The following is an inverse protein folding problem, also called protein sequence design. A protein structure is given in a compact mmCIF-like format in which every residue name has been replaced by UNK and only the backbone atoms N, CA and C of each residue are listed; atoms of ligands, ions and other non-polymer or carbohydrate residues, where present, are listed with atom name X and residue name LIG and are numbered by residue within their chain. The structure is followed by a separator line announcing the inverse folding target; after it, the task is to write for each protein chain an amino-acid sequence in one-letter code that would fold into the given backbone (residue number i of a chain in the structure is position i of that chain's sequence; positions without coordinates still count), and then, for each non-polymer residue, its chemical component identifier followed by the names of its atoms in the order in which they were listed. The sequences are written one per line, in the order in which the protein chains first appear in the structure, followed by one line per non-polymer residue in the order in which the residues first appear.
data_IF_139497874094
#
_entry.id   IF_139497874094
#
_cell.length_a   1.000
_cell.length_b   1.000
_cell.length_c   1.000
_cell.angle_alpha   90.00
_cell.angle_beta   90.00
_cell.angle_gamma   90.00
#
_symmetry.space_group_name_H-M   'P 1'
#
loop_
_entity.id
_entity.type
_entity.pdbx_description
1 polymer ?
#
# COMPACT_ATOMS: atom_id res chain seq x y z
N UNK A 1 -20.03 68.12 -19.43
CA UNK A 1 -20.36 67.10 -18.19
C UNK A 1 -19.66 66.39 -17.64
N UNK A 2 -19.15 66.77 -16.10
CA UNK A 2 -18.16 66.31 -15.14
C UNK A 2 -18.88 65.03 -14.78
N UNK A 3 -18.58 63.56 -14.55
CA UNK A 3 -19.34 62.66 -14.09
C UNK A 3 -18.36 62.31 -12.70
N UNK A 4 -19.49 62.68 -11.71
CA UNK A 4 -18.66 62.20 -10.29
C UNK A 4 -18.88 60.83 -10.46
N UNK A 5 -17.77 60.10 -10.04
CA UNK A 5 -17.99 58.86 -9.82
C UNK A 5 -17.60 58.74 -8.03
N UNK A 6 -19.22 58.08 -7.71
CA UNK A 6 -19.18 57.80 -6.24
C UNK A 6 -18.19 56.59 -5.88
N UNK A 7 -17.13 57.05 -5.02
CA UNK A 7 -16.54 55.67 -4.11
C UNK A 7 -17.35 55.50 -3.08
N UNK A 8 -17.85 54.18 -3.39
CA UNK A 8 -18.62 53.86 -2.30
C UNK A 8 -17.76 52.98 -1.40
N UNK A 9 -17.31 53.31 -0.27
CA UNK A 9 -16.41 52.80 0.90
C UNK A 9 -17.43 51.45 1.87
N UNK A 10 -16.67 50.72 1.81
CA UNK A 10 -16.96 49.31 3.07
C UNK A 10 -17.50 50.27 4.58
N UNK A 11 -18.55 49.32 4.78
CA UNK A 11 -18.61 50.13 6.33
C UNK A 11 -17.81 49.29 7.08
N UNK A 12 -17.98 49.58 8.39
CA UNK A 12 -16.86 48.76 9.21
C UNK A 12 -17.93 47.66 9.81
N UNK A 13 -19.29 47.86 10.22
CA UNK A 13 -19.93 46.53 10.59
C UNK A 13 -20.13 45.71 9.12
N UNK A 14 -19.78 45.87 7.70
CA UNK A 14 -19.56 45.02 6.72
C UNK A 14 -18.93 43.70 6.76
N UNK A 15 -17.46 44.68 7.17
CA UNK A 15 -15.80 44.10 7.63
C UNK A 15 -16.22 43.27 8.71
N UNK A 16 -16.68 43.80 10.10
CA UNK A 16 -16.97 43.05 11.04
C UNK A 16 -17.61 41.49 10.80
N UNK A 17 -18.99 41.76 10.25
CA UNK A 17 -19.47 40.28 9.56
C UNK A 17 -19.07 39.15 8.66
N UNK A 18 -18.18 40.06 7.99
CA UNK A 18 -17.97 39.18 6.94
C UNK A 18 -16.70 38.26 8.01
N UNK A 19 -15.67 38.73 8.56
CA UNK A 19 -14.73 38.13 9.21
C UNK A 19 -15.09 36.89 10.47
N UNK A 20 -16.44 37.23 10.56
CA UNK A 20 -17.82 36.64 11.75
C UNK A 20 -17.81 35.36 10.95
N UNK A 21 -18.38 35.59 9.49
CA UNK A 21 -18.77 34.55 8.98
C UNK A 21 -18.02 33.46 8.42
N UNK A 22 -16.95 34.06 7.93
CA UNK A 22 -15.39 33.24 7.57
C UNK A 22 -15.04 32.36 8.22
N UNK A 23 -15.45 32.80 9.82
CA UNK A 23 -14.56 32.38 11.19
C UNK A 23 -15.62 30.97 11.18
N UNK A 24 -16.86 31.02 11.47
CA UNK A 24 -17.28 30.00 11.56
C UNK A 24 -17.67 29.02 10.70
N UNK A 25 -17.64 29.22 9.47
CA UNK A 25 -17.43 28.70 8.27
C UNK A 25 -16.28 27.47 7.81
N UNK A 26 -14.96 28.32 8.04
CA UNK A 26 -13.83 27.67 8.33
C UNK A 26 -13.89 26.52 9.45
N UNK A 27 -14.26 26.68 10.49
CA UNK A 27 -14.92 25.78 11.71
C UNK A 27 -14.81 24.73 11.15
N UNK A 28 -16.29 24.54 10.43
CA UNK A 28 -16.82 23.02 9.94
C UNK A 28 -15.71 22.82 8.67
N UNK A 29 -15.08 23.14 8.00
CA UNK A 29 -14.69 22.78 6.70
C UNK A 29 -13.47 22.34 7.25
N UNK A 30 -12.51 22.50 8.32
CA UNK A 30 -11.34 21.88 8.79
C UNK A 30 -11.76 20.38 9.21
N UNK A 31 -12.60 20.40 9.97
CA UNK A 31 -12.81 18.93 10.36
C UNK A 31 -13.51 18.26 8.97
N UNK A 32 -13.97 18.28 7.92
CA UNK A 32 -14.28 17.71 6.92
C UNK A 32 -13.06 17.26 5.84
N UNK A 33 -11.88 18.45 6.03
CA UNK A 33 -10.94 18.33 5.70
C UNK A 33 -10.05 17.18 5.89
N UNK A 34 -9.61 16.92 7.20
CA UNK A 34 -8.86 16.29 8.12
C UNK A 34 -9.53 14.95 7.68
N UNK A 35 -10.82 14.56 7.38
CA UNK A 35 -11.52 12.99 7.08
C UNK A 35 -10.87 12.88 5.86
N UNK A 36 -11.31 14.03 4.79
CA UNK A 36 -10.93 13.65 3.57
C UNK A 36 -9.47 13.38 2.90
N UNK A 37 -8.39 14.12 3.58
CA UNK A 37 -6.98 14.03 3.79
C UNK A 37 -6.73 12.52 3.96
N UNK A 38 -7.10 11.78 5.19
CA UNK A 38 -6.61 10.49 5.47
C UNK A 38 -7.57 9.30 4.91
N UNK A 39 -8.51 9.73 4.47
CA UNK A 39 -9.35 9.15 3.25
C UNK A 39 -8.43 8.92 1.90
N UNK A 40 -7.86 9.83 1.21
CA UNK A 40 -7.20 10.07 0.30
C UNK A 40 -5.86 9.33 0.46
N UNK A 41 -4.95 9.40 1.59
CA UNK A 41 -3.83 8.92 2.00
C UNK A 41 -4.49 7.25 1.93
N UNK A 42 -5.35 6.75 2.60
CA UNK A 42 -5.91 4.96 2.15
C UNK A 42 -5.72 4.75 1.12
N UNK A 43 -6.47 5.72 0.46
CA UNK A 43 -6.67 5.28 -0.81
C UNK A 43 -5.44 5.13 -2.39
N UNK A 44 -4.59 6.34 -1.54
CA UNK A 44 -3.08 6.04 -2.13
C UNK A 44 -2.00 4.92 -1.81
N UNK A 45 -2.10 4.76 -0.62
CA UNK A 45 -2.22 3.17 0.17
C UNK A 45 -2.51 2.05 -0.87
N UNK A 46 -3.47 1.74 -1.32
CA UNK A 46 -4.39 0.59 -1.53
C UNK A 46 -4.12 1.09 -3.13
N UNK A 47 -3.65 2.19 -3.84
CA UNK A 47 -3.11 2.02 -4.75
C UNK A 47 -2.12 1.40 -5.31
N UNK A 48 -0.90 1.36 -4.13
CA UNK A 48 0.70 1.09 -4.41
C UNK A 48 0.56 -0.10 -3.96
N UNK A 49 -0.07 -0.43 -3.36
CA UNK A 49 -0.18 -2.18 -2.50
C UNK A 49 -0.54 -3.19 -3.81
N UNK A 50 -1.61 -2.49 -4.41
CA UNK A 50 -2.36 -2.94 -5.84
C UNK A 50 -1.24 -3.33 -6.78
N UNK A 51 -0.42 -2.36 -7.28
CA UNK A 51 0.77 -1.86 -7.43
C UNK A 51 1.71 -3.21 -7.84
N UNK A 52 2.14 -3.10 -6.27
CA UNK A 52 3.36 -4.46 -5.62
C UNK A 52 2.25 -5.48 -5.99
N UNK A 53 1.32 -5.66 -5.60
CA UNK A 53 0.51 -7.04 -5.70
C UNK A 53 0.42 -7.58 -6.96
N UNK A 54 0.37 -6.81 -8.16
CA UNK A 54 0.76 -7.30 -9.36
C UNK A 54 1.65 -7.70 -9.79
N UNK A 55 2.80 -6.74 -9.33
CA UNK A 55 4.27 -7.46 -9.56
C UNK A 55 4.88 -9.08 -8.53
N UNK A 56 4.03 -9.25 -7.16
CA UNK A 56 4.17 -10.12 -6.71
C UNK A 56 3.46 -11.43 -7.75
N UNK A 57 2.53 -11.07 -8.39
CA UNK A 57 1.71 -12.09 -8.69
C UNK A 57 2.89 -12.75 -10.51
N UNK A 58 3.09 -11.57 -10.95
CA UNK A 58 3.88 -11.87 -12.10
C UNK A 58 5.23 -12.82 -11.43
N UNK A 59 5.80 -11.96 -10.27
CA UNK A 59 7.09 -12.71 -9.83
C UNK A 59 6.57 -14.66 -9.52
N UNK A 60 5.17 -14.52 -9.17
CA UNK A 60 4.79 -15.77 -8.92
C UNK A 60 4.55 -17.07 -9.98
N UNK A 61 3.70 -16.22 -11.34
CA UNK A 61 3.38 -16.76 -12.22
C UNK A 61 4.66 -17.48 -13.24
N UNK A 62 6.01 -16.69 -13.37
CA UNK A 62 6.89 -17.11 -14.36
C UNK A 62 8.05 -18.00 -13.54
N UNK A 63 7.33 -18.61 -12.30
CA UNK A 63 8.11 -19.52 -11.66
C UNK A 63 8.00 -21.02 -11.92
N UNK A 64 8.77 -20.90 -12.83
CA UNK A 64 9.11 -22.70 -13.58
C UNK A 64 10.43 -23.24 -12.99
N UNK A 65 9.68 -24.49 -12.21
CA UNK A 65 10.55 -25.52 -11.39
C UNK A 65 11.04 -25.99 -13.02
N UNK A 66 12.31 -26.08 -12.97
CA UNK A 66 12.87 -26.90 -13.84
C UNK A 66 13.83 -28.13 -13.43
N UNK A 67 13.85 -28.97 -13.27
CA UNK A 67 14.77 -30.12 -12.20
C UNK A 67 15.89 -30.23 -13.34
N UNK A 68 16.66 -29.40 -13.07
CA UNK A 68 18.61 -29.61 -13.36
C UNK A 68 18.67 -30.98 -12.73
N UNK A 69 19.05 -32.28 -13.54
CA UNK A 69 19.66 -33.22 -12.72
C UNK A 69 19.29 -34.03 -11.03
N UNK A 70 17.80 -33.78 -10.71
CA UNK A 70 17.93 -34.12 -9.48
C UNK A 70 18.45 -33.88 -8.22
N UNK A 71 19.16 -32.47 -8.67
CA UNK A 71 19.17 -31.51 -8.10
C UNK A 71 18.89 -30.10 -8.36
N UNK A 72 18.05 -30.07 -8.38
CA UNK A 72 16.91 -28.71 -8.78
C UNK A 72 17.53 -27.42 -9.24
N UNK A 73 16.88 -27.24 -10.74
CA UNK A 73 17.47 -26.01 -11.49
C UNK A 73 15.91 -25.14 -11.51
N UNK A 74 16.69 -23.52 -11.18
CA UNK A 74 15.93 -22.65 -11.07
C UNK A 74 15.71 -21.60 -12.24
N UNK A 75 14.03 -21.47 -12.47
CA UNK A 75 13.98 -20.25 -13.28
C UNK A 75 13.14 -19.93 -12.63
N UNK A 76 13.43 -18.69 -11.94
CA UNK A 76 12.66 -17.89 -11.45
C UNK A 76 12.14 -17.07 -12.13
N UNK A 77 11.24 -16.19 -11.90
CA UNK A 77 10.60 -14.86 -12.55
C UNK A 77 11.47 -13.48 -12.43
N UNK A 78 12.23 -12.62 -13.01
CA UNK A 78 13.12 -11.95 -13.07
C UNK A 78 14.63 -11.78 -13.64
N UNK A 79 15.05 -13.13 -14.27
CA UNK A 79 15.92 -12.81 -15.31
C UNK A 79 16.55 -14.25 -16.32
N UNK A 80 15.66 -14.42 -17.23
CA UNK A 80 16.31 -15.76 -17.71
C UNK A 80 17.57 -15.96 -18.01
N UNK A 81 18.86 -15.62 -17.64
CA UNK A 81 20.42 -15.84 -17.87
C UNK A 81 20.84 -16.45 -16.88
N UNK A 82 20.64 -15.90 -15.59
CA UNK A 82 21.55 -16.28 -14.58
C UNK A 82 21.49 -17.43 -13.34
N UNK A 83 19.99 -17.82 -13.66
CA UNK A 83 19.61 -18.85 -12.98
C UNK A 83 19.48 -19.62 -11.07
N UNK A 84 19.28 -17.91 -10.87
CA UNK A 84 19.05 -18.01 -8.91
C UNK A 84 17.65 -17.30 -8.84
N UNK A 85 17.24 -17.83 -7.76
CA UNK A 85 15.90 -17.58 -7.32
C UNK A 85 15.73 -15.96 -7.13
N UNK A 86 14.58 -15.76 -7.85
CA UNK A 86 14.44 -14.53 -8.34
C UNK A 86 13.75 -13.46 -7.55
N UNK A 87 12.56 -14.42 -6.65
CA UNK A 87 11.90 -13.63 -5.63
C UNK A 87 12.16 -13.98 -4.83
N UNK A 88 13.67 -13.45 -4.23
CA UNK A 88 14.37 -13.76 -2.51
C UNK A 88 13.50 -13.26 -1.64
N UNK A 89 12.28 -13.66 -1.29
CA UNK A 89 11.20 -13.50 -0.16
C UNK A 89 12.06 -13.60 1.27
N UNK A 90 13.07 -14.13 1.16
CA UNK A 90 14.23 -14.46 2.37
C UNK A 90 14.98 -13.43 3.06
N UNK A 91 15.39 -12.59 2.32
CA UNK A 91 15.80 -11.12 2.37
C UNK A 91 14.60 -10.49 3.08
N UNK A 92 14.18 -11.07 3.31
CA UNK A 92 12.80 -10.48 4.61
C UNK A 92 13.80 -10.85 6.18
N UNK A 93 14.35 -9.29 6.48
CA UNK A 93 14.54 -9.33 7.82
C UNK A 93 14.25 -10.62 8.76
N UNK A 94 14.90 -10.73 9.82
CA UNK A 94 14.78 -11.73 10.88
C UNK A 94 13.26 -12.41 11.72
N UNK A 95 12.23 -10.61 10.56
CA UNK A 95 11.00 -11.11 11.77
C UNK A 95 9.70 -11.43 10.57
N UNK A 96 9.84 -11.77 9.22
CA UNK A 96 9.28 -11.75 7.92
C UNK A 96 8.14 -10.83 7.82
N UNK A 97 8.95 -9.21 7.73
CA UNK A 97 8.09 -8.05 7.31
C UNK A 97 9.33 -7.88 6.17
N UNK A 98 8.81 -7.01 5.00
CA UNK A 98 9.14 -6.22 3.38
C UNK A 98 9.58 -4.84 4.44
N UNK A 99 11.16 -4.39 3.62
CA UNK A 99 11.61 -3.19 4.16
C UNK A 99 11.07 -2.56 2.77
N UNK A 100 10.98 -1.01 3.02
CA UNK A 100 10.74 -0.28 1.82
C UNK A 100 11.90 0.11 1.07
N UNK A 101 11.89 0.02 0.02
CA UNK A 101 13.37 -0.06 -0.59
C UNK A 101 14.08 -0.74 -1.16
N UNK A 102 13.81 -1.99 -0.47
CA UNK A 102 14.43 -3.00 -1.09
C UNK A 102 14.15 -3.63 -2.23
N UNK A 103 14.61 -4.39 -2.85
CA UNK A 103 14.39 -4.93 -4.38
C UNK A 103 13.66 -6.16 -4.09
N UNK A 104 12.72 -6.40 -4.77
CA UNK A 104 11.41 -7.55 -4.55
C UNK A 104 12.16 -8.84 -5.74
N UNK A 105 13.03 -8.71 -6.98
CA UNK A 105 13.72 -9.05 -7.40
C UNK A 105 15.53 -8.25 -7.48
N UNK A 106 16.08 -9.61 -6.95
CA UNK A 106 17.85 -9.46 -6.73
C UNK A 106 18.69 -9.76 -8.29
N UNK A 107 18.86 -8.84 -8.95
CA UNK A 107 19.34 -8.86 -10.32
C UNK A 107 18.70 -7.94 -11.87
N UNK A 108 17.78 -7.41 -11.61
CA UNK A 108 17.36 -6.13 -11.96
C UNK A 108 18.36 -5.26 -12.53
N UNK A 109 18.54 -4.70 -13.28
CA UNK A 109 19.43 -3.37 -14.06
C UNK A 109 18.76 -2.30 -13.03
N UNK A 110 16.97 -2.14 -12.89
CA UNK A 110 16.00 -1.71 -12.47
C UNK A 110 14.99 -3.12 -11.92
N UNK A 111 15.39 -2.85 -10.36
CA UNK A 111 14.50 -3.74 -9.70
C UNK A 111 13.48 -3.46 -9.33
N UNK A 112 12.38 -3.79 -9.47
CA UNK A 112 10.93 -3.52 -8.48
C UNK A 112 11.03 -3.49 -6.93
N UNK A 113 10.96 -2.56 -6.70
CA UNK A 113 11.44 -2.44 -4.99
C UNK A 113 9.56 -2.05 -4.39
N UNK A 114 9.77 -2.45 -2.87
CA UNK A 114 8.75 -2.95 -1.93
C UNK A 114 8.75 -1.31 -1.91
N UNK A 115 7.45 -0.90 -2.17
CA UNK A 115 7.03 1.09 -2.16
C UNK A 115 7.11 1.32 -1.06
N UNK A 116 7.55 2.64 -0.07
CA UNK A 116 8.16 3.45 0.90
C UNK A 116 6.29 4.04 1.61
N UNK A 117 5.61 3.63 2.36
CA UNK A 117 4.02 4.03 2.40
C UNK A 117 3.93 4.89 3.77
N UNK A 118 5.43 5.31 4.04
CA UNK A 118 5.41 6.50 5.09
C UNK A 118 4.81 8.09 4.94
N UNK A 119 4.54 8.07 3.65
CA UNK A 119 3.64 9.51 3.18
C UNK A 119 2.51 9.01 3.32
N UNK A 120 1.51 8.04 3.26
CA UNK A 120 0.73 7.66 3.54
C UNK A 120 0.41 7.33 5.21
N UNK A 121 1.27 7.33 6.15
CA UNK A 121 1.14 7.09 7.42
C UNK A 121 0.82 5.24 7.37
N UNK A 122 1.26 4.17 6.41
CA UNK A 122 0.67 3.02 6.77
C UNK A 122 2.53 2.66 6.76
N UNK A 123 2.55 1.36 7.33
CA UNK A 123 3.65 0.98 7.37
C UNK A 123 3.44 -0.58 6.99
N UNK A 124 4.73 -1.43 6.80
CA UNK A 124 4.51 -2.94 6.47
C UNK A 124 4.48 -3.53 7.72
N UNK A 125 3.82 -4.56 8.26
CA UNK A 125 3.37 -5.14 9.55
C UNK A 125 3.42 -6.74 9.97
N UNK A 126 3.37 -7.07 8.51
CA UNK A 126 3.22 -8.84 8.49
C UNK A 126 3.33 -9.48 6.61
N UNK A 127 3.87 -10.37 6.33
CA UNK A 127 4.03 -11.19 4.90
C UNK A 127 4.25 -12.21 5.22
N UNK A 128 3.98 -12.84 4.28
CA UNK A 128 4.23 -14.66 4.14
C UNK A 128 4.13 -15.03 2.56
N UNK A 129 5.01 -15.99 2.64
CA UNK A 129 5.29 -16.61 1.20
C UNK A 129 4.93 -18.03 1.11
N UNK A 130 4.56 -19.28 0.79
CA UNK A 130 4.96 -20.33 0.63
C UNK A 130 5.14 -20.71 -0.76
N UNK A 131 6.07 -21.77 -0.71
CA UNK A 131 6.97 -22.06 -1.94
C UNK A 131 6.19 -23.95 -2.32
N UNK A 132 5.10 -24.18 -1.58
CA UNK A 132 4.69 -25.62 -1.49
C UNK A 132 3.68 -25.93 -2.80
N UNK A 133 2.89 -26.70 -2.68
CA UNK A 133 1.90 -27.26 -3.60
C UNK A 133 0.55 -26.11 -3.90
N UNK A 134 0.55 -25.19 -2.61
CA UNK A 134 -0.52 -24.09 -2.80
C UNK A 134 0.14 -22.94 -3.25
N UNK A 135 1.21 -22.56 -3.52
CA UNK A 135 2.02 -21.37 -4.16
C UNK A 135 1.19 -20.02 -3.54
N UNK A 136 1.42 -19.66 -2.63
CA UNK A 136 0.81 -17.96 -1.91
C UNK A 136 1.71 -16.98 -1.84
N UNK A 137 1.40 -16.09 -1.96
CA UNK A 137 1.73 -14.78 -1.04
C UNK A 137 0.54 -13.96 -0.50
N UNK A 138 1.12 -13.44 0.31
CA UNK A 138 0.87 -12.22 1.10
C UNK A 138 1.58 -10.66 1.50
N UNK A 139 1.28 -9.72 1.58
CA UNK A 139 1.65 -8.46 2.37
C UNK A 139 0.22 -8.12 3.41
N UNK A 140 1.03 -7.63 4.28
CA UNK A 140 -0.42 -6.60 5.16
C UNK A 140 0.92 -5.12 5.48
N UNK A 141 -0.25 -3.98 5.12
CA UNK A 141 0.20 -2.90 6.04
C UNK A 141 -0.72 -1.94 6.67
N UNK A 142 -0.19 -1.93 7.59
CA UNK A 142 -0.91 -0.92 8.83
C UNK A 142 -0.92 0.50 9.02
N UNK A 143 -1.96 1.25 9.49
CA UNK A 143 -1.55 2.85 10.08
C UNK A 143 -1.90 2.70 11.62
N UNK A 144 -0.77 2.96 12.57
CA UNK A 144 -0.44 2.88 13.46
C UNK A 144 -1.91 4.07 14.52
N UNK A 145 -2.60 3.04 15.11
CA UNK A 145 -4.03 3.87 15.90
C UNK A 145 -5.58 3.22 14.89
N UNK A 146 -5.44 2.84 13.46
CA UNK A 146 -6.42 1.94 13.17
C UNK A 146 -6.69 0.93 13.29
N UNK A 147 -7.87 0.16 13.50
CA UNK A 147 -8.65 -1.12 13.72
C UNK A 147 -8.09 -1.86 12.41
N UNK A 148 -8.25 -1.53 11.76
CA UNK A 148 -7.73 -2.20 9.80
C UNK A 148 -6.74 -2.16 9.58
N UNK A 149 -6.30 -3.18 8.51
CA UNK A 149 -4.98 -2.96 8.24
C UNK A 149 -5.45 -3.27 6.47
N UNK A 150 -4.68 -3.70 5.40
CA UNK A 150 -5.07 -3.58 4.46
C UNK A 150 -4.17 -5.02 4.07
N UNK A 151 -4.79 -6.12 3.43
CA UNK A 151 -4.34 -7.01 3.10
C UNK A 151 -3.76 -7.17 1.99
N UNK A 152 -3.11 -7.74 0.82
CA UNK A 152 -2.81 -7.94 -0.47
C UNK A 152 -2.33 -9.53 -0.70
N UNK A 153 -3.10 -10.09 -1.18
CA UNK A 153 -2.61 -11.76 -1.80
C UNK A 153 -3.39 -11.17 -3.39
N UNK A 154 -3.30 -13.10 -3.68
CA UNK A 154 -3.39 -12.80 -5.10
C UNK A 154 -4.83 -13.04 -5.62
N UNK A 155 -5.45 -12.47 -5.14
CA UNK A 155 -7.06 -12.00 -5.44
C UNK A 155 -7.16 -10.81 -5.63
N UNK A 156 -6.33 -10.04 -4.90
CA UNK A 156 -6.12 -8.70 -4.58
C UNK A 156 -5.88 -7.78 -3.57
N UNK A 157 -6.26 -6.80 -2.88
CA UNK A 157 -6.26 -6.21 -1.63
C UNK A 157 -7.33 -5.90 -0.85
N UNK A 158 -7.69 -6.02 0.09
CA UNK A 158 -9.36 -5.74 1.05
C UNK A 158 -8.52 -5.48 2.26
N UNK A 159 -9.22 -4.48 3.06
CA UNK A 159 -9.32 -4.29 4.37
C UNK A 159 -9.92 -5.71 5.36
N UNK A 160 -8.93 -6.11 6.08
CA UNK A 160 -8.95 -6.79 7.46
C UNK A 160 -9.28 -6.43 9.17
N UNK A 161 -9.32 -6.83 9.67
CA UNK A 161 -9.23 -6.38 10.82
C UNK A 161 -8.23 -6.83 11.53
N UNK A 162 -7.11 -5.71 11.64
CA UNK A 162 -6.17 -5.95 12.35
C UNK A 162 -5.35 -6.23 13.72
N UNK A 163 -4.59 -7.75 13.48
CA UNK A 163 -4.37 -8.25 15.01
C UNK A 163 -2.59 -8.01 15.14
N UNK A 164 -2.18 -7.88 16.05
CA UNK A 164 -0.57 -7.13 16.35
C UNK A 164 0.12 -8.82 16.14
N UNK A 165 -0.49 -9.58 16.78
CA UNK A 165 0.53 -11.25 16.66
C UNK A 165 -0.05 -12.54 15.29
N UNK A 166 -0.41 -11.58 14.67
CA UNK A 166 -0.57 -12.17 13.26
C UNK A 166 -2.27 -13.24 12.70
N UNK A 167 -2.50 -13.01 11.75
CA UNK A 167 -3.00 -14.08 10.79
C UNK A 167 -4.09 -12.79 10.46
N UNK A 168 -3.99 -11.64 10.67
CA UNK A 168 -5.44 -10.67 10.26
C UNK A 168 -5.24 -11.06 8.79
N UNK A 169 -4.39 -11.33 7.86
CA UNK A 169 -4.62 -11.61 6.63
C UNK A 169 -4.78 -12.98 5.86
N UNK A 170 -4.32 -14.01 6.51
CA UNK A 170 -4.34 -15.27 6.53
C UNK A 170 -6.07 -16.02 6.70
N UNK A 171 -6.13 -15.41 7.93
CA UNK A 171 -8.10 -15.78 8.20
C UNK A 171 -8.71 -15.33 6.20
N UNK A 172 -8.46 -14.90 5.62
CA UNK A 172 -8.87 -14.41 3.92
C UNK A 172 -8.22 -15.19 3.55
N UNK A 173 -7.12 -16.13 3.29
CA UNK A 173 -6.10 -16.63 2.03
C UNK A 173 -6.47 -18.07 2.34
N UNK A 174 -7.11 -18.89 3.32
CA UNK A 174 -8.02 -19.96 3.34
C UNK A 174 -9.07 -19.90 2.32
N UNK A 175 -8.36 -20.75 1.13
CA UNK A 175 -9.29 -21.44 0.52
C UNK A 175 -10.22 -23.01 0.99
N UNK A 176 -11.22 -23.76 -0.11
CA UNK A 176 -12.34 -24.13 1.23
C UNK A 176 -11.58 -25.72 2.20
N UNK A 177 -12.80 -25.66 3.04
CA UNK A 177 -11.53 -27.55 3.45
C UNK A 177 -11.49 -28.54 2.78
N UNK A 178 -10.58 -29.46 2.81
CA UNK A 178 -10.94 -30.52 2.11
C UNK A 178 -11.41 -31.01 2.21
N UNK A 179 -12.49 -31.58 1.29
CA UNK A 179 -13.19 -33.04 1.57
C UNK A 179 -13.14 -34.36 1.73
#
# INVERSE_FOLDING_TARGET
MKNEKYYKGFTLIELLITIAIIGILSSVILVSLNSARDKAKRTNAISMARNIQAVLEMCMINYAVVDDDGAGSFIAGCDPDNGRALCDFNRILNDGVPDAGLPICDNLETPWVWPDFSSTGYEYVNSAFAQTDTHFFYFEIHKPGEETSICCHQKGCSASKYVVDGNSCFSKIIIPKPS
#
